data_IF_869417391376
#
_entry.id   IF_869417391376
#
_cell.length_a   1.000
_cell.length_b   1.000
_cell.length_c   1.000
_cell.angle_alpha   90.00
_cell.angle_beta   90.00
_cell.angle_gamma   90.00
#
_symmetry.space_group_name_H-M   'P 1'
#
loop_
_entity.id
_entity.type
_entity.pdbx_description
1 polymer ?
#
# COMPACT_ATOMS: atom_id res chain seq x y z
N UNK A 1 26.81 -19.68 31.39
CA UNK A 1 25.76 -20.10 31.32
C UNK A 1 25.89 -19.30 29.49
N UNK A 2 26.48 -18.35 29.11
CA UNK A 2 26.55 -17.77 27.37
C UNK A 2 26.68 -19.11 26.57
N UNK A 3 27.88 -19.82 27.21
CA UNK A 3 28.78 -20.67 26.14
C UNK A 3 27.47 -21.33 24.97
N UNK A 4 26.36 -21.88 25.92
CA UNK A 4 25.21 -22.48 25.53
C UNK A 4 24.38 -22.49 24.68
N UNK A 5 24.29 -21.02 23.96
CA UNK A 5 23.14 -20.21 23.25
C UNK A 5 24.87 -19.77 22.04
N UNK A 6 26.15 -19.93 22.21
CA UNK A 6 26.51 -18.94 21.29
C UNK A 6 26.38 -19.53 19.77
N UNK A 7 26.24 -21.19 19.32
CA UNK A 7 25.59 -21.18 18.22
C UNK A 7 24.72 -20.67 17.64
N UNK A 8 23.09 -20.58 18.47
CA UNK A 8 22.30 -19.93 18.33
C UNK A 8 22.33 -19.15 17.45
N UNK A 9 23.05 -18.13 18.91
CA UNK A 9 23.21 -16.91 18.40
C UNK A 9 23.67 -16.47 17.39
N UNK A 10 25.14 -16.87 17.18
CA UNK A 10 25.45 -16.96 15.73
C UNK A 10 24.55 -16.80 14.38
N UNK A 11 23.93 -18.40 14.50
CA UNK A 11 22.92 -18.48 13.39
C UNK A 11 21.92 -17.26 12.85
N UNK A 12 21.22 -16.83 14.23
CA UNK A 12 20.37 -15.53 14.41
C UNK A 12 20.90 -14.32 13.39
N UNK A 13 22.39 -13.89 14.01
CA UNK A 13 23.12 -12.66 13.72
C UNK A 13 23.52 -12.98 12.49
N UNK A 14 23.49 -14.53 11.45
CA UNK A 14 23.89 -14.86 10.52
C UNK A 14 22.85 -14.87 9.26
N UNK A 15 21.05 -14.75 9.73
CA UNK A 15 20.20 -14.86 9.46
C UNK A 15 19.74 -13.48 9.59
N UNK A 16 20.37 -12.42 9.69
CA UNK A 16 19.76 -11.01 10.26
C UNK A 16 20.93 -9.77 9.58
N UNK A 17 21.87 -10.29 9.64
CA UNK A 17 22.77 -9.00 9.80
C UNK A 17 22.92 -8.66 7.98
N UNK A 18 22.69 -9.88 7.12
CA UNK A 18 23.16 -9.31 5.56
C UNK A 18 21.95 -8.17 5.75
N UNK A 19 20.34 -7.86 6.04
CA UNK A 19 19.77 -6.94 5.48
C UNK A 19 19.87 -5.90 6.41
N UNK A 20 20.57 -5.59 6.88
CA UNK A 20 21.30 -4.20 7.21
C UNK A 20 22.63 -3.90 6.35
N UNK A 21 23.46 -4.73 5.84
CA UNK A 21 24.43 -4.65 5.45
C UNK A 21 24.24 -4.42 3.92
N UNK A 22 22.65 -4.83 3.55
CA UNK A 22 22.73 -4.61 1.65
C UNK A 22 21.10 -3.88 1.65
N UNK A 23 21.08 -2.96 2.92
CA UNK A 23 19.58 -1.84 2.32
C UNK A 23 20.50 -0.73 1.11
N UNK A 24 21.53 -0.50 0.67
CA UNK A 24 21.65 -0.25 0.19
C UNK A 24 22.56 -0.27 -1.80
N UNK A 25 22.12 -1.73 -1.83
CA UNK A 25 23.00 -1.96 -3.27
C UNK A 25 22.03 -2.93 -4.09
N UNK A 26 20.92 -1.98 -4.77
CA UNK A 26 20.39 -2.50 -6.10
C UNK A 26 20.81 -1.97 -6.99
N UNK A 27 21.24 -2.70 -8.39
CA UNK A 27 21.72 -2.44 -9.42
C UNK A 27 20.44 -2.11 -10.37
N UNK A 28 19.95 -1.03 -10.21
CA UNK A 28 18.52 -0.47 -11.43
C UNK A 28 19.30 -0.48 -12.56
N UNK A 29 18.98 -0.93 -13.79
CA UNK A 29 19.35 -0.82 -15.05
C UNK A 29 17.92 -0.26 -15.56
N UNK A 30 18.30 1.27 -16.26
CA UNK A 30 17.44 1.67 -16.81
C UNK A 30 18.17 1.63 -18.76
N UNK A 31 16.64 1.68 -19.19
CA UNK A 31 16.47 1.57 -21.02
C UNK A 31 15.61 2.72 -21.07
N UNK A 32 16.07 3.78 -22.00
CA UNK A 32 15.52 4.90 -22.22
C UNK A 32 14.72 5.54 -20.86
N UNK A 33 15.42 5.46 -19.92
CA UNK A 33 14.70 6.44 -18.75
C UNK A 33 13.85 5.35 -17.83
N UNK A 34 13.18 4.52 -18.33
CA UNK A 34 12.49 3.23 -17.42
C UNK A 34 13.33 2.41 -17.42
N UNK A 35 12.83 2.04 -15.82
CA UNK A 35 13.76 1.00 -14.67
C UNK A 35 13.01 -0.29 -15.83
N UNK A 36 14.23 -1.24 -16.36
CA UNK A 36 14.01 -2.91 -17.49
C UNK A 36 14.11 -3.00 -16.13
N UNK A 37 15.00 -3.80 -15.48
CA UNK A 37 15.52 -4.87 -14.39
C UNK A 37 16.29 -4.11 -12.94
N UNK A 38 15.34 -4.10 -11.64
CA UNK A 38 15.73 -4.23 -10.65
C UNK A 38 16.08 -5.13 -10.10
N UNK A 39 17.16 -5.98 -9.94
CA UNK A 39 17.76 -7.06 -9.09
C UNK A 39 18.42 -6.69 -7.89
N UNK A 40 17.83 -7.28 -6.58
CA UNK A 40 18.99 -7.20 -5.78
C UNK A 40 19.45 -8.90 -5.51
N UNK A 41 19.78 -9.08 -6.34
CA UNK A 41 20.24 -10.25 -5.84
C UNK A 41 21.94 -10.27 -5.18
N UNK A 42 21.66 -11.40 -3.82
CA UNK A 42 22.51 -10.56 -2.71
C UNK A 42 23.25 -11.84 -2.62
N UNK A 43 24.53 -12.55 -3.03
CA UNK A 43 25.15 -13.30 -2.96
C UNK A 43 25.69 -14.06 -1.79
N UNK A 44 26.15 -13.07 -1.38
CA UNK A 44 26.79 -12.93 0.27
C UNK A 44 25.60 -12.99 1.21
N UNK A 45 24.51 -12.18 0.94
CA UNK A 45 23.52 -13.20 1.99
C UNK A 45 22.93 -14.38 1.72
N UNK A 46 22.61 -15.71 0.45
CA UNK A 46 22.86 -16.69 0.21
C UNK A 46 23.56 -17.40 1.24
N UNK A 47 25.13 -17.04 0.60
CA UNK A 47 26.12 -17.95 1.89
C UNK A 47 26.06 -17.58 3.01
N UNK A 48 25.76 -16.49 3.43
CA UNK A 48 25.70 -16.54 4.87
C UNK A 48 24.69 -17.43 5.68
N UNK A 49 23.17 -17.04 4.71
CA UNK A 49 22.11 -18.00 5.14
C UNK A 49 22.50 -19.47 5.21
N UNK A 50 23.20 -19.87 4.05
CA UNK A 50 23.32 -21.48 3.80
C UNK A 50 24.11 -21.67 5.47
N UNK A 51 25.18 -20.83 5.57
CA UNK A 51 25.73 -21.22 6.94
C UNK A 51 25.19 -21.28 8.17
N UNK A 52 24.15 -20.07 8.33
CA UNK A 52 23.46 -20.14 9.07
C UNK A 52 22.28 -21.37 9.51
N UNK A 53 22.13 -21.71 8.43
CA UNK A 53 21.09 -23.38 8.02
C UNK A 53 21.77 -24.20 8.99
N UNK A 54 23.18 -24.43 8.41
CA UNK A 54 23.88 -25.62 8.30
C UNK A 54 24.04 -25.60 10.07
N UNK A 55 24.28 -24.24 10.85
CA UNK A 55 24.33 -24.37 12.36
C UNK A 55 23.14 -24.33 12.95
N UNK A 56 22.03 -23.99 12.49
CA UNK A 56 20.81 -24.28 13.38
C UNK A 56 20.55 -25.61 13.07
N UNK A 57 20.63 -26.31 12.07
CA UNK A 57 20.94 -28.30 11.65
C UNK A 57 21.45 -28.63 12.79
N UNK A 58 22.86 -28.22 12.96
CA UNK A 58 23.64 -29.33 14.03
C UNK A 58 23.20 -29.10 15.51
N UNK A 59 22.35 -27.77 15.66
CA UNK A 59 22.18 -27.85 16.68
C UNK A 59 20.30 -28.69 16.83
N UNK A 60 19.66 -28.53 16.51
CA UNK A 60 18.15 -29.43 15.99
C UNK A 60 17.89 -30.34 15.86
N UNK A 61 19.63 -31.13 15.59
CA UNK A 61 19.77 -32.81 15.38
C UNK A 61 19.27 -33.74 16.29
N UNK A 62 18.67 -34.44 16.45
CA UNK A 62 18.18 -35.60 17.80
C UNK A 62 19.41 -36.04 18.63
N UNK A 63 20.37 -35.95 17.99
CA UNK A 63 21.43 -36.32 19.01
C UNK A 63 22.31 -35.17 19.57
N UNK A 64 21.75 -33.53 19.12
CA UNK A 64 21.68 -32.79 20.15
C UNK A 64 21.32 -33.04 21.72
N UNK A 65 22.22 -32.23 22.59
CA UNK A 65 21.31 -32.22 24.02
C UNK A 65 20.15 -31.35 23.84
N UNK A 66 19.09 -31.92 24.60
CA UNK A 66 17.53 -31.59 24.91
C UNK A 66 17.14 -30.49 25.48
N UNK A 67 17.92 -29.23 25.48
CA UNK A 67 17.74 -27.81 26.12
C UNK A 67 16.40 -27.69 24.90
N UNK A 68 15.41 -27.41 25.27
CA UNK A 68 14.44 -27.01 24.26
C UNK A 68 13.98 -25.28 24.29
N UNK A 69 15.19 -24.83 25.39
CA UNK A 69 15.13 -23.55 24.97
C UNK A 69 16.15 -23.32 23.88
N UNK A 70 17.31 -23.96 23.66
CA UNK A 70 18.20 -23.60 22.89
C UNK A 70 18.00 -24.43 21.34
N UNK A 71 16.78 -25.48 21.28
CA UNK A 71 16.29 -26.08 20.05
C UNK A 71 15.58 -25.35 19.39
N UNK A 72 14.69 -23.97 20.37
CA UNK A 72 13.46 -23.39 19.84
C UNK A 72 14.50 -22.22 19.70
N UNK A 73 15.66 -21.60 19.71
CA UNK A 73 16.17 -20.86 19.31
C UNK A 73 16.74 -20.86 18.10
N UNK A 74 17.57 -22.35 18.15
CA UNK A 74 17.77 -22.74 16.55
C UNK A 74 16.98 -22.85 15.54
N UNK A 75 15.59 -23.27 15.89
CA UNK A 75 14.12 -23.16 14.74
C UNK A 75 13.78 -21.79 14.06
N UNK A 76 14.03 -20.77 15.38
CA UNK A 76 13.79 -19.21 14.78
C UNK A 76 15.11 -18.88 14.22
N UNK A 77 16.46 -19.48 14.15
CA UNK A 77 17.19 -19.12 13.48
C UNK A 77 17.17 -19.67 12.26
N UNK A 78 16.96 -21.00 12.31
CA UNK A 78 16.62 -21.95 10.78
C UNK A 78 15.60 -20.78 10.00
N UNK A 79 14.36 -20.76 10.79
CA UNK A 79 13.34 -19.21 9.94
C UNK A 79 14.02 -18.44 9.06
N UNK A 80 14.40 -17.77 10.06
CA UNK A 80 15.30 -16.66 9.79
C UNK A 80 16.07 -16.44 8.21
N UNK A 81 17.18 -17.74 8.66
CA UNK A 81 17.72 -17.65 7.11
C UNK A 81 16.79 -18.52 6.02
N UNK A 82 16.12 -18.80 6.17
CA UNK A 82 14.87 -19.11 5.10
C UNK A 82 14.70 -18.12 4.40
N UNK A 83 14.21 -17.27 5.49
CA UNK A 83 13.52 -15.98 5.07
C UNK A 83 14.75 -15.05 4.26
N UNK A 84 15.68 -15.64 5.00
CA UNK A 84 17.42 -14.25 3.88
C UNK A 84 17.13 -15.22 2.73
N UNK A 85 17.18 -16.17 2.61
CA UNK A 85 17.60 -17.01 1.19
C UNK A 85 16.46 -16.69 -0.05
N UNK A 86 15.49 -16.69 0.47
CA UNK A 86 14.20 -16.16 -0.43
C UNK A 86 14.17 -14.57 -0.48
N UNK A 87 15.06 -13.70 0.44
CA UNK A 87 15.09 -12.29 0.44
C UNK A 87 16.20 -12.09 -0.97
N UNK A 88 17.13 -13.01 -0.58
CA UNK A 88 18.37 -12.62 -1.27
C UNK A 88 18.78 -12.95 -2.30
N UNK A 89 17.22 -14.39 -2.93
CA UNK A 89 16.67 -15.05 -4.16
C UNK A 89 15.85 -13.52 -4.82
N UNK A 90 15.66 -12.53 -4.62
CA UNK A 90 14.79 -11.71 -4.84
C UNK A 90 13.49 -12.51 -5.09
N UNK A 91 12.92 -13.35 -3.72
CA UNK A 91 11.70 -14.49 -4.50
C UNK A 91 10.86 -13.55 -3.27
N UNK A 92 11.14 -12.83 -2.52
CA UNK A 92 10.60 -11.96 -1.46
C UNK A 92 10.99 -10.90 -0.90
N UNK A 93 10.00 -9.74 -0.30
CA UNK A 93 10.75 -8.45 0.02
C UNK A 93 10.26 -8.52 1.22
N UNK A 94 10.41 -8.79 2.22
CA UNK A 94 10.19 -8.72 3.81
C UNK A 94 10.30 -6.91 4.36
N UNK A 95 11.10 -6.85 4.03
CA UNK A 95 10.66 -4.91 4.28
C UNK A 95 9.28 -4.47 3.36
N UNK A 96 8.88 -4.76 2.74
CA UNK A 96 7.43 -4.77 2.15
C UNK A 96 6.25 -5.00 2.52
N UNK A 97 6.30 -6.06 3.96
CA UNK A 97 5.71 -6.24 4.69
C UNK A 97 5.65 -5.46 5.54
N UNK A 98 6.60 -4.40 5.98
CA UNK A 98 6.60 -3.25 7.44
C UNK A 98 5.72 -2.52 6.54
N UNK A 99 6.92 -1.87 5.39
CA UNK A 99 6.46 -1.14 4.93
C UNK A 99 5.42 -0.91 2.92
N UNK A 100 4.33 -1.81 2.83
CA UNK A 100 4.21 -1.99 1.71
C UNK A 100 4.16 -0.80 0.67
N UNK A 101 3.68 0.23 1.20
CA UNK A 101 3.66 1.84 0.45
C UNK A 101 5.24 2.45 0.25
N UNK A 102 6.32 1.39 0.33
CA UNK A 102 7.65 2.57 0.55
C UNK A 102 8.03 2.77 -1.28
N UNK A 103 7.66 2.11 -2.14
CA UNK A 103 7.76 2.24 -3.20
C UNK A 103 6.92 3.65 -4.01
N UNK A 104 5.94 3.47 -3.14
CA UNK A 104 5.05 4.83 -3.99
C UNK A 104 4.90 6.30 -3.13
N UNK A 105 4.38 6.67 -3.97
CA UNK A 105 4.67 8.50 -3.78
C UNK A 105 3.91 8.52 -2.48
N UNK A 106 5.12 9.43 -2.14
CA UNK A 106 4.26 9.96 -0.76
C UNK A 106 2.74 10.80 -1.24
N UNK A 107 1.75 10.87 -0.18
CA UNK A 107 0.71 11.74 0.00
C UNK A 107 0.84 12.79 0.65
N UNK A 108 0.33 13.77 -0.09
CA UNK A 108 0.61 15.54 0.12
C UNK A 108 -0.69 16.11 0.95
N UNK A 109 -1.62 15.62 0.85
CA UNK A 109 -3.33 15.41 1.80
C UNK A 109 -2.65 15.62 2.60
N UNK A 110 -3.22 16.70 3.25
CA UNK A 110 -3.43 16.48 4.74
C UNK A 110 -4.74 17.47 5.67
N UNK A 111 -5.92 17.43 4.78
CA UNK A 111 -6.61 17.79 5.02
C UNK A 111 -7.43 18.74 4.03
N UNK A 112 -8.64 19.43 4.42
CA UNK A 112 -9.03 20.64 3.22
C UNK A 112 -8.97 22.09 4.26
N UNK A 113 -8.02 23.24 2.59
CA UNK A 113 -7.90 24.12 2.92
C UNK A 113 -8.85 25.09 3.46
N UNK A 114 -8.43 26.07 4.32
CA UNK A 114 -9.70 26.61 4.70
C UNK A 114 -10.67 27.56 3.20
N UNK A 115 -10.39 27.25 1.96
CA UNK A 115 -10.94 28.00 0.85
C UNK A 115 -12.07 27.49 0.89
N UNK A 116 -10.87 25.88 0.26
CA UNK A 116 -12.52 24.79 -0.08
C UNK A 116 -13.34 24.59 0.85
N UNK A 117 -13.00 24.57 2.13
CA UNK A 117 -14.08 24.11 3.29
C UNK A 117 -14.75 25.42 3.56
N UNK A 118 -14.63 26.54 3.32
CA UNK A 118 -15.76 27.68 3.69
C UNK A 118 -16.61 27.81 2.10
N UNK A 119 -15.90 27.48 1.05
CA UNK A 119 -16.73 26.72 -0.59
C UNK A 119 -17.98 25.79 -0.07
N UNK A 120 -17.47 24.63 0.22
CA UNK A 120 -18.59 23.57 0.65
C UNK A 120 -19.28 24.06 1.86
N UNK A 121 -19.08 24.75 2.88
CA UNK A 121 -20.09 25.49 3.94
C UNK A 121 -21.01 26.15 3.17
N UNK A 122 -20.23 26.90 2.78
CA UNK A 122 -21.10 28.42 2.01
C UNK A 122 -22.43 28.10 1.12
N UNK A 123 -22.11 26.38 0.59
CA UNK A 123 -23.13 26.16 0.03
C UNK A 123 -24.08 25.08 1.36
N UNK A 124 -23.85 24.60 1.70
CA UNK A 124 -24.81 24.26 3.26
C UNK A 124 -25.67 25.48 3.65
N UNK A 125 -25.01 26.34 3.93
CA UNK A 125 -25.15 27.56 4.92
C UNK A 125 -26.49 28.25 4.37
N UNK A 126 -26.20 28.45 2.84
CA UNK A 126 -27.41 28.88 2.20
C UNK A 126 -29.19 28.03 2.35
N UNK A 127 -28.75 26.78 3.05
CA UNK A 127 -30.05 26.50 3.39
C UNK A 127 -30.68 25.71 2.12
N UNK A 128 -30.18 25.58 1.00
CA UNK A 128 -30.99 25.39 -0.45
C UNK A 128 -30.65 23.85 -0.44
N UNK A 129 -31.26 23.00 -0.61
CA UNK A 129 -31.35 21.75 -0.68
C UNK A 129 -31.13 21.03 -1.79
N UNK A 130 -31.34 21.79 -2.58
CA UNK A 130 -31.03 21.06 -4.65
C UNK A 130 -29.98 21.80 -4.67
N UNK A 131 -28.99 22.96 -4.18
CA UNK A 131 -27.59 23.31 -4.75
C UNK A 131 -26.98 21.92 -3.89
N UNK A 132 -27.13 21.44 -2.49
CA UNK A 132 -26.59 20.50 -1.80
C UNK A 132 -26.60 19.32 -2.26
N UNK A 133 -27.46 18.74 -2.68
CA UNK A 133 -28.27 17.63 -3.57
C UNK A 133 -27.45 17.86 -4.82
N UNK A 134 -27.12 18.55 -5.59
CA UNK A 134 -26.56 18.93 -6.84
C UNK A 134 -25.13 18.66 -6.47
N UNK A 135 -24.61 19.47 -5.62
CA UNK A 135 -23.03 19.29 -5.98
C UNK A 135 -22.51 18.19 -4.76
N UNK A 136 -23.35 17.04 -4.17
CA UNK A 136 -22.95 16.17 -3.58
C UNK A 136 -22.62 15.33 -4.65
N UNK A 137 -24.02 14.98 -5.62
CA UNK A 137 -23.98 14.38 -6.81
C UNK A 137 -22.89 14.39 -7.78
N UNK A 138 -22.68 15.75 -8.36
CA UNK A 138 -21.82 16.18 -9.12
C UNK A 138 -20.45 15.69 -8.30
N UNK A 139 -19.90 15.67 -7.52
CA UNK A 139 -18.61 15.17 -6.72
C UNK A 139 -18.45 14.07 -6.63
N UNK A 140 -19.64 13.48 -6.27
CA UNK A 140 -19.37 11.73 -5.99
C UNK A 140 -19.13 11.02 -7.45
N UNK A 141 -19.75 11.86 -8.40
CA UNK A 141 -19.76 10.82 -10.04
C UNK A 141 -18.12 11.26 -10.11
N UNK A 142 -17.31 12.46 -9.78
CA UNK A 142 -16.00 12.68 -10.39
C UNK A 142 -15.42 11.83 -10.00
N UNK A 143 -15.14 11.87 -8.24
CA UNK A 143 -14.59 10.83 -7.48
C UNK A 143 -14.59 9.64 -7.23
N UNK A 144 -15.83 9.59 -7.64
CA UNK A 144 -15.87 7.33 -8.36
C UNK A 144 -15.49 7.31 -9.33
N UNK A 145 -15.33 8.00 -10.08
CA UNK A 145 -14.47 7.66 -11.87
C UNK A 145 -13.49 8.06 -11.36
N UNK A 146 -12.66 8.84 -10.75
CA UNK A 146 -10.89 8.45 -10.24
C UNK A 146 -10.97 7.31 -9.46
N UNK A 147 -11.63 6.94 -8.44
CA UNK A 147 -11.54 5.56 -7.82
C UNK A 147 -11.13 4.62 -8.69
N UNK A 148 -11.96 4.73 -9.39
CA UNK A 148 -12.17 3.33 -10.64
C UNK A 148 -10.43 3.33 -11.35
N UNK A 149 -10.39 5.14 -11.92
CA UNK A 149 -8.93 4.99 -12.69
C UNK A 149 -7.86 4.79 -11.38
N UNK A 150 -7.90 5.10 -10.30
CA UNK A 150 -6.90 4.53 -9.35
C UNK A 150 -6.75 2.99 -9.30
N UNK A 151 -7.83 2.41 -8.79
CA UNK A 151 -8.13 1.10 -8.40
C UNK A 151 -7.52 0.13 -9.79
N UNK A 152 -8.16 0.69 -11.31
CA UNK A 152 -7.80 -0.06 -12.40
C UNK A 152 -6.36 -0.11 -12.64
N UNK A 153 -5.70 1.18 -12.52
CA UNK A 153 -4.04 0.99 -12.47
C UNK A 153 -3.28 0.36 -11.41
N UNK A 154 -3.72 0.37 -9.94
CA UNK A 154 -3.55 -0.30 -8.99
C UNK A 154 -3.40 -1.99 -9.41
N UNK A 155 -4.24 -2.26 -9.91
CA UNK A 155 -4.55 -3.77 -9.99
C UNK A 155 -3.99 -4.47 -11.29
N UNK A 156 -3.30 -3.32 -12.48
CA UNK A 156 -2.09 -3.73 -13.15
C UNK A 156 -0.91 -3.05 -13.17
N UNK A 157 -1.21 -1.94 -12.20
CA UNK A 157 0.62 -2.16 -12.18
C UNK A 157 0.98 -2.06 -10.75
N UNK A 158 0.62 -2.22 -9.56
CA UNK A 158 0.85 -2.64 -8.10
C UNK A 158 0.16 -3.29 -7.36
N UNK A 159 -0.15 -4.49 -7.84
CA UNK A 159 -0.85 -5.80 -8.09
C UNK A 159 -2.25 -5.53 -6.80
N UNK A 160 -3.03 -4.53 -6.95
CA UNK A 160 -3.96 -4.33 -5.93
C UNK A 160 -4.20 -3.30 -5.08
N UNK A 161 -2.82 -2.90 -4.63
CA UNK A 161 -2.60 -2.12 -3.45
C UNK A 161 -2.99 -0.76 -3.67
N UNK A 162 -4.41 -0.53 -3.14
CA UNK A 162 -5.37 0.51 -3.07
C UNK A 162 -5.50 1.43 -1.87
N UNK A 163 -5.41 2.18 -2.08
CA UNK A 163 -4.97 3.75 -1.07
C UNK A 163 -6.20 4.64 -0.82
N UNK A 164 -7.67 4.28 -1.58
CA UNK A 164 -8.88 4.43 -1.47
C UNK A 164 -9.79 3.44 -0.73
N UNK A 165 -10.46 4.02 0.29
CA UNK A 165 -11.44 2.95 0.64
C UNK A 165 -12.79 3.00 -0.14
N UNK A 166 -13.14 2.01 -1.50
CA UNK A 166 -13.68 2.19 -2.23
C UNK A 166 -15.45 2.58 -1.68
N UNK A 167 -15.84 1.48 -0.47
CA UNK A 167 -17.04 1.05 0.31
C UNK A 167 -16.92 2.21 1.08
N UNK A 168 -16.46 2.88 1.39
CA UNK A 168 -16.50 4.32 2.34
C UNK A 168 -16.63 5.48 1.41
N UNK A 169 -16.31 5.68 0.45
CA UNK A 169 -16.71 6.74 -0.74
C UNK A 169 -18.27 6.33 -0.97
N UNK A 170 -18.69 4.99 -1.23
CA UNK A 170 -20.02 4.73 -1.46
C UNK A 170 -20.88 5.38 -0.55
N UNK A 171 -20.81 4.80 1.12
CA UNK A 171 -21.52 5.31 2.33
C UNK A 171 -21.59 6.69 1.66
N UNK A 172 -20.76 7.49 1.65
CA UNK A 172 -20.94 8.75 1.57
C UNK A 172 -22.01 9.37 0.72
N UNK A 173 -22.89 9.26 0.04
CA UNK A 173 -23.71 9.76 -0.94
C UNK A 173 -24.77 8.81 -0.52
N UNK A 174 -24.71 7.39 0.03
CA UNK A 174 -25.86 6.71 1.10
C UNK A 174 -27.08 7.04 0.93
N UNK A 175 -26.90 8.68 1.55
CA UNK A 175 -27.93 9.23 2.51
C UNK A 175 -29.11 9.88 1.72
N UNK A 176 -28.35 9.57 0.57
CA UNK A 176 -29.22 10.46 -1.08
C UNK A 176 -30.88 9.02 -1.18
N UNK A 177 -31.74 9.83 -1.88
CA UNK A 177 -32.96 8.65 -2.07
C UNK A 177 -32.06 7.20 -3.28
N UNK A 178 -32.51 6.22 -3.58
CA UNK A 178 -31.93 5.46 -4.42
C UNK A 178 -31.89 5.54 -5.74
N UNK A 179 -32.40 6.28 -6.69
CA UNK A 179 -32.85 6.99 -7.79
C UNK A 179 -31.36 7.66 -8.25
N UNK A 180 -30.74 8.59 -6.93
CA UNK A 180 -30.02 9.53 -7.49
C UNK A 180 -28.58 8.57 -6.99
N UNK A 181 -28.97 7.27 -5.95
CA UNK A 181 -27.49 6.80 -6.02
C UNK A 181 -26.96 6.36 -7.26
N UNK A 182 -27.82 5.22 -8.24
CA UNK A 182 -28.21 4.74 -9.11
C UNK A 182 -27.48 6.01 -10.31
N UNK A 183 -28.28 7.02 -10.33
CA UNK A 183 -27.95 8.05 -11.07
C UNK A 183 -25.93 8.29 -10.82
N UNK A 184 -25.73 8.22 -9.84
CA UNK A 184 -24.08 8.49 -9.50
C UNK A 184 -23.19 7.47 -9.94
N UNK A 185 -23.93 6.45 -9.67
CA UNK A 185 -23.17 5.25 -9.57
C UNK A 185 -23.10 4.78 -11.48
N UNK A 186 -24.42 5.30 -12.21
CA UNK A 186 -24.24 5.02 -13.21
C UNK A 186 -23.33 6.03 -14.55
N UNK A 187 -23.46 7.17 -14.04
CA UNK A 187 -22.47 8.58 -14.48
C UNK A 187 -21.19 8.29 -14.31
N UNK A 188 -20.56 7.81 -13.06
CA UNK A 188 -19.63 7.59 -13.19
C UNK A 188 -19.12 6.23 -14.09
N UNK A 189 -19.20 5.34 -13.98
CA UNK A 189 -19.73 3.96 -15.14
C UNK A 189 -19.64 4.63 -16.44
N UNK A 190 -20.37 5.54 -16.74
CA UNK A 190 -20.20 6.10 -18.28
C UNK A 190 -18.86 7.41 -18.38
N UNK A 191 -18.90 7.51 -17.35
CA UNK A 191 -17.55 8.54 -17.56
C UNK A 191 -16.14 7.91 -17.70
N UNK A 192 -15.77 5.86 -17.30
CA UNK A 192 -14.90 5.35 -17.00
C UNK A 192 -14.10 5.46 -18.24
N UNK A 193 -12.50 5.60 -18.16
CA UNK A 193 -11.83 5.34 -18.93
C UNK A 193 -11.40 3.90 -19.25
N UNK A 194 -10.82 3.13 -19.93
CA UNK A 194 -10.38 2.25 -20.66
C UNK A 194 -9.48 1.77 -19.56
N UNK A 195 -9.44 0.68 -18.98
CA UNK A 195 -8.04 0.15 -17.58
C UNK A 195 -7.01 0.27 -18.60
N UNK A 196 -6.20 0.68 -17.97
CA UNK A 196 -4.50 0.70 -18.20
C UNK A 196 -4.30 -0.51 -18.28
N UNK A 197 -2.75 -0.38 -19.27
CA UNK A 197 -2.55 -1.82 -19.75
C UNK A 197 -0.85 -1.73 -19.22
N UNK A 198 0.09 -2.80 -19.37
CA UNK A 198 1.26 -2.93 -18.45
C UNK A 198 1.98 -2.01 -19.29
N UNK A 199 1.64 -1.60 -20.34
CA UNK A 199 3.16 -0.66 -20.85
C UNK A 199 2.83 1.08 -20.67
N UNK A 200 1.41 1.03 -19.59
CA UNK A 200 1.28 2.42 -18.92
C UNK A 200 1.92 2.41 -17.49
N UNK A 201 2.58 1.33 -17.05
CA UNK A 201 2.92 1.51 -15.72
C UNK A 201 4.01 2.42 -15.49
N UNK A 202 4.42 3.63 -16.01
CA UNK A 202 5.69 4.60 -16.02
C UNK A 202 5.68 5.24 -14.56
N UNK A 203 7.04 5.25 -14.13
CA UNK A 203 7.21 6.22 -12.89
C UNK A 203 5.99 7.34 -12.90
N UNK A 204 6.22 8.16 -14.16
CA UNK A 204 5.25 9.54 -14.26
C UNK A 204 3.62 9.20 -14.07
N UNK A 205 3.24 8.06 -14.95
CA UNK A 205 1.58 7.85 -14.08
C UNK A 205 1.90 6.96 -12.95
N UNK A 206 2.65 6.69 -12.28
CA UNK A 206 2.45 5.75 -11.06
C UNK A 206 2.47 6.99 -10.21
N UNK A 207 3.30 8.43 -10.22
CA UNK A 207 3.53 9.44 -9.39
C UNK A 207 1.64 9.84 -9.56
N UNK A 208 1.16 10.12 -10.74
CA UNK A 208 0.14 10.85 -10.83
C UNK A 208 -1.30 9.77 -10.24
N UNK A 209 -1.15 8.73 -10.30
CA UNK A 209 -2.35 7.70 -10.49
C UNK A 209 -2.29 6.92 -8.83
N UNK A 210 -0.81 6.98 -7.93
CA UNK A 210 -0.78 6.64 -6.66
C UNK A 210 -0.69 7.81 -5.88
N UNK A 211 -0.49 8.69 -6.10
CA UNK A 211 0.14 10.07 -5.36
C UNK A 211 -0.96 11.10 -5.28
N UNK A 212 -0.95 11.91 -6.73
CA UNK A 212 -1.77 13.32 -7.08
C UNK A 212 -3.43 12.75 -7.12
N UNK A 213 -3.26 11.52 -7.97
CA UNK A 213 -4.69 11.68 -8.26
C UNK A 213 -5.37 10.58 -6.46
N UNK A 214 -4.98 10.63 -5.59
CA UNK A 214 -5.61 10.00 -4.47
C UNK A 214 -5.15 11.34 -3.60
N UNK A 215 -4.60 11.96 -3.61
CA UNK A 215 -4.14 13.62 -3.02
C UNK A 215 -5.79 14.49 -3.55
N UNK A 216 -6.02 14.50 -4.34
CA UNK A 216 -7.03 14.82 -4.81
C UNK A 216 -8.54 14.46 -4.86
N UNK A 217 -8.71 12.87 -4.86
CA UNK A 217 -9.92 12.05 -4.52
C UNK A 217 -9.81 12.18 -2.73
N UNK A 218 -9.17 12.49 -2.06
CA UNK A 218 -8.73 12.39 -0.22
C UNK A 218 -9.61 13.80 0.00
N UNK A 219 -9.28 15.04 -0.88
CA UNK A 219 -9.58 16.30 -0.78
C UNK A 219 -11.46 16.17 -1.30
N UNK A 220 -11.88 15.71 -2.07
CA UNK A 220 -13.25 15.27 -2.38
C UNK A 220 -13.84 14.42 -1.42
N UNK A 221 -13.38 13.52 -0.69
CA UNK A 221 -14.25 13.03 -0.05
C UNK A 221 -14.03 13.68 1.10
N UNK A 222 -13.16 14.92 1.33
CA UNK A 222 -13.46 15.91 2.34
C UNK A 222 -14.78 16.70 2.17
N UNK A 223 -15.08 17.14 1.54
CA UNK A 223 -16.28 17.79 0.74
C UNK A 223 -17.53 17.27 1.12
N UNK A 224 -17.43 15.75 0.13
CA UNK A 224 -18.91 15.52 0.13
C UNK A 224 -19.14 15.14 1.16
N UNK A 225 -18.00 14.93 2.68
CA UNK A 225 -18.58 14.62 3.82
C UNK A 225 -19.20 15.57 4.18
N UNK A 226 -18.88 16.58 4.38
CA UNK A 226 -19.83 18.33 4.52
C UNK A 226 -20.69 18.55 4.01
N UNK A 227 -20.96 18.08 2.91
CA UNK A 227 -22.13 18.23 2.19
C UNK A 227 -23.34 17.59 2.27
N UNK A 228 -22.89 15.80 2.77
CA UNK A 228 -23.53 15.03 3.16
C UNK A 228 -24.27 15.23 4.82
N UNK A 229 -22.96 16.01 5.62
CA UNK A 229 -23.95 16.19 6.73
C UNK A 229 -24.77 17.60 6.81
N UNK A 230 -24.44 18.11 5.81
CA UNK A 230 -25.65 19.50 5.24
C UNK A 230 -26.81 19.20 5.17
N UNK A 231 -27.28 17.59 4.14
CA UNK A 231 -28.19 16.69 3.72
C UNK A 231 -29.00 17.08 4.70
N UNK A 232 -28.22 15.62 5.51
CA UNK A 232 -28.84 15.21 6.71
C UNK A 232 -29.48 16.35 7.31
N UNK A 233 -28.70 17.43 8.01
CA UNK A 233 -29.34 18.48 8.89
C UNK A 233 -30.30 19.23 8.46
N UNK A 234 -30.54 19.66 7.22
CA UNK A 234 -31.23 20.13 6.51
C UNK A 234 -32.63 19.13 5.98
N UNK A 235 -32.53 17.93 6.34
CA UNK A 235 -33.10 16.97 5.80
C UNK A 235 -33.52 16.17 7.08
N UNK A 236 -34.28 16.20 8.23
CA UNK A 236 -34.37 15.38 9.39
C UNK A 236 -35.61 14.21 9.12
#
# INVERSE_FOLDING_TARGET
MLSRFKTPLIAILLGVLPYFIFVGSSQTITVNGAVVRDEQFNLLGIVLAVVGLWLAFTVLRPSAPGDVVRKALAGIAALLCLVQLAASADIIRPLDWLTPDADLPPLAYSGLSTENRNFVDGIVERGNMDDVVRDLMNRSVFTLDDAHQHMDYADICHDGRYRIDYDALVALFSVLPTAQQDEITQRAADLRRPAPTLEDCSPQRTNYAMGELVDDMNQQIDMITILRDGYVALNP
#
